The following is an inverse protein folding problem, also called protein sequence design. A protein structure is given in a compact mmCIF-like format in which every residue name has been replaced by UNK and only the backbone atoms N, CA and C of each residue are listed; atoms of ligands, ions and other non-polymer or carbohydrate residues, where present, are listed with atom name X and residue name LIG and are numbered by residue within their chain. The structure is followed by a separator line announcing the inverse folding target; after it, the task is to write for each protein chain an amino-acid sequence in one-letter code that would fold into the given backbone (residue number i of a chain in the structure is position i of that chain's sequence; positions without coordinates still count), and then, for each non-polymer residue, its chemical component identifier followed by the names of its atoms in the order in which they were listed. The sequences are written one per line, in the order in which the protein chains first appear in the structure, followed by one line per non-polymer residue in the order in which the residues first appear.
data_IF_794137303725
#
_entry.id   IF_794137303725
#
_cell.length_a   1.000
_cell.length_b   1.000
_cell.length_c   1.000
_cell.angle_alpha   90.00
_cell.angle_beta   90.00
_cell.angle_gamma   90.00
#
_symmetry.space_group_name_H-M   'P 1'
#
loop_
_entity.id
_entity.type
_entity.pdbx_description
1 polymer ?
#
# COMPACT_ATOMS: atom_id res chain seq x y z
N UNK A 1 -33.65 -4.92 7.78
CA UNK A 1 -34.18 -6.36 7.91
C UNK A 1 -33.20 -7.19 8.04
N UNK A 2 -32.44 -7.63 8.92
CA UNK A 2 -31.28 -8.70 9.06
C UNK A 2 -31.28 -9.65 7.94
N UNK A 3 -30.07 -9.78 7.06
CA UNK A 3 -30.07 -10.16 5.90
C UNK A 3 -29.79 -11.64 6.60
N UNK A 4 -30.37 -12.58 5.87
CA UNK A 4 -30.57 -14.05 6.39
C UNK A 4 -29.05 -14.71 5.67
N UNK A 5 -28.25 -14.75 6.47
CA UNK A 5 -27.06 -15.11 5.58
C UNK A 5 -26.66 -17.18 5.51
N UNK A 6 -27.66 -17.54 6.07
CA UNK A 6 -27.49 -19.10 6.04
C UNK A 6 -27.94 -18.83 4.42
N UNK A 7 -28.47 -18.51 3.65
CA UNK A 7 -29.21 -18.76 2.32
C UNK A 7 -28.10 -18.57 1.25
N UNK A 8 -27.68 -19.22 -0.03
CA UNK A 8 -26.85 -18.76 -0.28
C UNK A 8 -26.92 -17.69 -1.80
N UNK A 9 -26.12 -16.72 -1.65
CA UNK A 9 -26.25 -15.30 -2.87
C UNK A 9 -27.44 -15.89 -3.95
N UNK A 10 -27.41 -16.75 -4.65
CA UNK A 10 -27.98 -17.47 -5.83
C UNK A 10 -29.25 -17.40 -5.31
N UNK A 11 -29.22 -18.78 -4.21
CA UNK A 11 -30.69 -18.33 -3.77
C UNK A 11 -31.56 -17.06 -3.21
N UNK A 12 -31.13 -16.52 -2.97
CA UNK A 12 -31.53 -15.14 -2.27
C UNK A 12 -31.89 -14.37 -3.66
N UNK A 13 -31.20 -13.95 -4.80
CA UNK A 13 -31.38 -13.63 -6.20
C UNK A 13 -32.27 -14.15 -6.74
N UNK A 14 -32.97 -15.80 -6.51
CA UNK A 14 -33.46 -15.95 -7.25
C UNK A 14 -34.92 -15.83 -6.36
N UNK A 15 -34.72 -16.07 -5.39
CA UNK A 15 -36.48 -15.81 -4.81
C UNK A 15 -36.85 -14.17 -4.76
N UNK A 16 -35.72 -13.24 -4.42
CA UNK A 16 -35.77 -11.65 -4.68
C UNK A 16 -36.46 -11.40 -6.61
N UNK A 17 -36.24 -12.03 -7.19
CA UNK A 17 -36.06 -12.08 -8.86
C UNK A 17 -37.70 -12.45 -9.14
N UNK A 18 -37.91 -14.01 -8.44
CA UNK A 18 -39.13 -14.23 -8.64
C UNK A 18 -40.51 -13.31 -8.02
N UNK A 19 -40.05 -12.82 -6.62
CA UNK A 19 -41.15 -11.94 -5.50
C UNK A 19 -41.12 -10.90 -6.05
N UNK A 20 -40.28 -10.01 -7.43
CA UNK A 20 -40.50 -9.09 -7.87
C UNK A 20 -40.79 -9.14 -9.05
N UNK A 21 -40.92 -10.64 -9.54
CA UNK A 21 -41.94 -10.96 -10.92
C UNK A 21 -41.11 -11.05 -11.86
N UNK A 22 -39.51 -10.95 -11.54
CA UNK A 22 -38.70 -10.71 -12.60
C UNK A 22 -37.93 -12.09 -13.50
N UNK A 23 -37.77 -11.91 -14.45
CA UNK A 23 -37.00 -13.06 -15.33
C UNK A 23 -36.27 -14.03 -14.17
N UNK A 24 -36.46 -14.86 -13.42
CA UNK A 24 -35.45 -15.56 -12.71
C UNK A 24 -34.89 -16.65 -12.96
N UNK A 25 -34.57 -16.77 -14.44
CA UNK A 25 -33.39 -17.70 -15.40
C UNK A 25 -32.05 -17.60 -14.25
N UNK A 26 -31.11 -18.86 -14.36
CA UNK A 26 -30.10 -19.18 -14.22
C UNK A 26 -29.10 -18.47 -14.38
N UNK A 27 -29.02 -17.70 -16.07
CA UNK A 27 -28.51 -17.16 -16.48
C UNK A 27 -28.52 -15.34 -16.02
N UNK A 28 -29.85 -14.80 -15.50
CA UNK A 28 -30.00 -13.45 -14.85
C UNK A 28 -28.95 -13.52 -13.37
N UNK A 29 -29.34 -14.95 -12.76
CA UNK A 29 -28.81 -15.38 -11.38
C UNK A 29 -27.54 -14.70 -11.09
N UNK A 30 -26.99 -15.64 -12.18
CA UNK A 30 -25.58 -15.32 -12.16
C UNK A 30 -24.66 -14.27 -12.69
N UNK A 31 -25.33 -13.75 -13.64
CA UNK A 31 -25.26 -12.51 -13.92
C UNK A 31 -25.38 -11.30 -12.62
N UNK A 32 -26.15 -11.20 -12.04
CA UNK A 32 -26.52 -10.52 -10.92
C UNK A 32 -25.65 -10.79 -10.13
N UNK A 33 -25.22 -12.02 -9.53
CA UNK A 33 -24.06 -12.79 -9.15
C UNK A 33 -23.00 -11.59 -9.10
N UNK A 34 -22.17 -11.62 -10.67
CA UNK A 34 -21.43 -11.25 -11.03
C UNK A 34 -21.36 -9.67 -10.60
N UNK A 35 -22.18 -9.10 -11.15
CA UNK A 35 -22.36 -7.86 -10.80
C UNK A 35 -22.32 -7.40 -9.42
N UNK A 36 -22.66 -8.30 -8.42
CA UNK A 36 -22.80 -7.67 -7.23
C UNK A 36 -20.86 -8.05 -6.71
N UNK A 37 -20.61 -9.09 -6.92
CA UNK A 37 -19.15 -9.05 -6.63
C UNK A 37 -18.53 -8.60 -6.78
N UNK A 38 -18.28 -8.04 -8.28
CA UNK A 38 -17.55 -6.96 -9.27
C UNK A 38 -17.92 -5.71 -7.80
N UNK A 39 -16.91 -5.13 -7.47
CA UNK A 39 -17.33 -4.16 -6.63
C UNK A 39 -16.36 -2.88 -7.55
N UNK A 40 -16.01 -2.92 -8.71
CA UNK A 40 -15.59 -2.00 -9.88
C UNK A 40 -16.81 -1.33 -10.27
N UNK A 41 -18.21 -1.73 -10.05
CA UNK A 41 -19.45 -0.93 -10.92
C UNK A 41 -20.09 0.04 -9.70
N UNK A 42 -20.82 1.05 -10.06
CA UNK A 42 -21.22 2.34 -9.42
C UNK A 42 -22.53 1.63 -9.76
N UNK A 43 -23.69 2.01 -8.46
CA UNK A 43 -24.79 1.18 -8.29
C UNK A 43 -25.81 1.86 -9.55
N UNK A 44 -25.63 2.56 -10.19
CA UNK A 44 -26.47 3.45 -11.25
C UNK A 44 -26.07 2.11 -12.82
N UNK A 45 -24.93 2.19 -12.81
CA UNK A 45 -23.97 1.40 -13.78
C UNK A 45 -24.86 -0.39 -13.70
N UNK A 46 -24.97 -0.42 -12.42
CA UNK A 46 -25.42 -2.22 -11.99
C UNK A 46 -27.00 -1.94 -12.47
N UNK A 47 -27.39 -1.32 -11.86
CA UNK A 47 -29.41 -1.04 -12.81
C UNK A 47 -29.26 -1.27 -13.87
N UNK A 48 -28.57 -0.11 -14.66
CA UNK A 48 -28.58 -0.35 -16.22
C UNK A 48 -28.68 -1.21 -16.84
N UNK A 49 -27.39 -2.31 -16.35
CA UNK A 49 -26.69 -3.04 -16.92
C UNK A 49 -28.16 -4.31 -16.67
N UNK A 50 -28.14 -4.50 -15.29
CA UNK A 50 -29.28 -5.28 -15.22
C UNK A 50 -30.95 -5.11 -15.77
N UNK A 51 -31.26 -3.60 -16.12
CA UNK A 51 -32.28 -3.45 -16.99
C UNK A 51 -32.51 -3.93 -18.22
N UNK A 52 -30.72 -3.50 -18.86
CA UNK A 52 -30.49 -4.04 -20.52
C UNK A 52 -30.53 -5.70 -20.65
N UNK A 53 -30.33 -5.76 -19.75
CA UNK A 53 -30.69 -7.62 -19.65
C UNK A 53 -32.22 -8.14 -19.74
N UNK A 54 -32.98 -7.10 -18.50
CA UNK A 54 -34.32 -7.27 -19.18
C UNK A 54 -34.99 -6.84 -20.29
N UNK A 55 -34.60 -6.10 -21.22
CA UNK A 55 -34.68 -5.31 -22.18
C UNK A 55 -36.12 -4.60 -22.10
N UNK A 56 -35.90 -3.85 -20.67
CA UNK A 56 -36.81 -2.85 -19.81
C UNK A 56 -36.57 -1.67 -20.30
N UNK A 57 -36.96 -0.65 -20.48
CA UNK A 57 -36.86 0.89 -20.63
C UNK A 57 -36.83 1.48 -19.35
N UNK A 58 -35.60 2.12 -19.06
CA UNK A 58 -35.57 3.16 -17.96
C UNK A 58 -36.92 3.26 -17.35
N UNK A 59 -37.56 4.30 -18.52
CA UNK A 59 -39.06 4.47 -18.10
C UNK A 59 -40.21 3.67 -17.29
N UNK A 60 -40.15 2.23 -17.46
CA UNK A 60 -40.59 1.73 -16.52
C UNK A 60 -40.62 1.72 -15.20
N UNK A 61 -41.21 2.29 -14.40
CA UNK A 61 -41.04 2.80 -12.84
C UNK A 61 -41.81 1.14 -11.99
N UNK A 62 -42.39 0.71 -12.45
CA UNK A 62 -42.36 -1.02 -12.00
C UNK A 62 -40.52 -1.71 -12.03
N UNK A 63 -40.24 -1.82 -13.01
CA UNK A 63 -38.95 -3.14 -13.09
C UNK A 63 -38.01 -2.37 -12.15
N UNK A 64 -38.01 -0.78 -13.10
CA UNK A 64 -36.85 0.10 -12.26
C UNK A 64 -36.82 0.09 -10.91
N UNK A 65 -37.81 -0.13 -10.30
CA UNK A 65 -37.74 -0.20 -8.62
C UNK A 65 -37.42 -1.44 -8.24
N UNK A 66 -38.36 -2.12 -8.90
CA UNK A 66 -37.89 -3.73 -8.76
C UNK A 66 -36.19 -4.06 -8.61
N UNK A 67 -36.19 -3.78 -9.52
CA UNK A 67 -34.09 -3.79 -9.93
C UNK A 67 -33.90 -3.06 -8.41
N UNK A 68 -33.95 -1.81 -8.09
CA UNK A 68 -33.25 -1.27 -7.04
C UNK A 68 -33.61 -1.92 -5.76
N UNK A 69 -34.50 -1.92 -5.39
CA UNK A 69 -34.91 -3.56 -4.34
C UNK A 69 -34.04 -4.30 -4.19
N UNK A 70 -34.16 -5.45 -5.87
CA UNK A 70 -32.80 -6.12 -5.35
C UNK A 70 -31.42 -5.78 -5.33
N UNK A 71 -31.27 -4.74 -6.11
CA UNK A 71 -30.04 -4.43 -5.57
C UNK A 71 -29.20 -4.07 -4.01
N UNK A 72 -30.74 -3.43 -3.72
CA UNK A 72 -30.47 -2.80 -2.04
C UNK A 72 -30.20 -4.49 -1.22
N UNK A 73 -31.27 -5.39 -1.64
CA UNK A 73 -31.21 -6.81 -0.57
C UNK A 73 -30.06 -7.64 -0.68
N UNK A 74 -29.03 -6.94 -1.88
CA UNK A 74 -28.30 -7.84 -2.65
C UNK A 74 -26.74 -7.55 -1.62
N UNK A 75 -26.57 -6.12 -2.01
CA UNK A 75 -25.41 -5.14 -0.90
C UNK A 75 -25.94 -5.39 0.31
N UNK A 76 -26.75 -5.30 0.97
CA UNK A 76 -27.38 -5.44 2.60
C UNK A 76 -26.42 -7.05 2.96
N UNK A 77 -26.77 -8.19 1.87
CA UNK A 77 -25.95 -9.26 2.37
C UNK A 77 -25.18 -9.27 2.32
N UNK A 78 -24.48 -8.60 1.21
CA UNK A 78 -23.04 -8.60 1.31
C UNK A 78 -22.22 -7.28 2.03
N UNK A 79 -22.35 -6.55 2.42
CA UNK A 79 -22.32 -5.79 3.87
C UNK A 79 -22.30 -6.30 5.43
N UNK A 80 -23.69 -7.41 5.32
CA UNK A 80 -23.50 -8.16 6.56
C UNK A 80 -23.16 -9.59 6.39
N UNK A 81 -22.03 -10.36 5.54
CA UNK A 81 -21.29 -10.97 5.16
C UNK A 81 -19.98 -10.92 5.65
N UNK A 82 -19.47 -8.81 5.15
CA UNK A 82 -18.58 -8.58 5.51
C UNK A 82 -18.32 -7.76 6.93
N UNK A 83 -19.12 -7.39 7.42
CA UNK A 83 -19.43 -7.02 9.20
C UNK A 83 -19.35 -8.60 9.97
N UNK A 84 -19.81 -9.74 9.73
CA UNK A 84 -19.44 -11.33 10.20
C UNK A 84 -18.00 -11.72 10.20
N UNK A 85 -17.22 -11.76 8.64
CA UNK A 85 -15.82 -11.04 8.29
C UNK A 85 -15.25 -10.39 9.45
N UNK A 86 -15.91 -9.52 9.21
CA UNK A 86 -14.81 -8.59 10.67
C UNK A 86 -15.11 -8.72 11.66
N UNK A 87 -16.04 -9.23 12.21
CA UNK A 87 -16.66 -9.60 13.76
C UNK A 87 -15.95 -10.86 14.24
N UNK A 88 -15.32 -11.86 13.17
CA UNK A 88 -14.47 -13.13 13.24
C UNK A 88 -13.09 -12.70 13.12
N UNK A 89 -12.35 -11.54 12.24
CA UNK A 89 -11.09 -11.30 12.19
C UNK A 89 -10.96 -9.99 13.61
N UNK A 90 -12.06 -9.77 14.38
CA UNK A 90 -11.81 -8.98 15.66
C UNK A 90 -11.98 -10.22 16.97
N UNK A 91 -12.90 -11.26 16.94
CA UNK A 91 -13.12 -12.13 17.61
C UNK A 91 -11.45 -13.16 17.63
N UNK A 92 -10.99 -13.11 16.42
CA UNK A 92 -9.26 -13.87 16.14
C UNK A 92 -8.11 -13.20 16.18
N UNK A 93 -8.50 -12.18 16.66
CA UNK A 93 -7.21 -10.81 17.12
C UNK A 93 -7.00 -11.36 18.23
N UNK A 94 -5.62 -12.01 18.47
CA UNK A 94 -5.32 -11.81 19.69
C UNK A 94 -5.46 -10.83 20.94
N UNK A 95 -6.68 -11.37 21.75
CA UNK A 95 -7.10 -10.32 22.92
C UNK A 95 -5.54 -9.38 22.97
N UNK A 96 -5.27 -8.34 23.27
CA UNK A 96 -4.06 -7.30 23.86
C UNK A 96 -4.53 -7.65 25.16
N UNK A 97 -3.41 -8.42 25.97
CA UNK A 97 -3.52 -8.64 27.01
C UNK A 97 -2.97 -7.67 27.92
N UNK A 98 -4.28 -7.12 27.86
CA UNK A 98 -4.14 -6.00 29.08
C UNK A 98 -4.83 -6.61 30.65
N UNK A 99 -3.87 -7.33 31.05
CA UNK A 99 -3.65 -7.93 32.36
C UNK A 99 -2.40 -8.01 32.97
N UNK A 100 -1.59 -7.72 32.66
CA UNK A 100 -0.46 -8.04 33.61
C UNK A 100 0.49 -6.99 34.17
N UNK A 101 -0.52 -6.53 35.62
CA UNK A 101 -0.29 -6.12 36.42
C UNK A 101 1.50 -5.63 36.50
N UNK A 102 1.88 -4.58 36.80
CA UNK A 102 2.84 -3.81 37.71
C UNK A 102 3.57 -4.80 38.69
N UNK A 103 4.72 -5.45 38.26
CA UNK A 103 5.98 -5.82 39.12
C UNK A 103 7.29 -4.45 38.13
N UNK A 104 7.72 -4.13 39.02
CA UNK A 104 8.91 -3.34 38.49
C UNK A 104 9.82 -4.02 38.10
N UNK A 105 10.10 -4.62 36.62
CA UNK A 105 10.51 -5.12 35.70
C UNK A 105 12.42 -4.84 36.56
N UNK A 106 13.16 -5.89 36.24
CA UNK A 106 14.16 -5.83 36.82
C UNK A 106 14.67 -5.41 35.27
N UNK A 107 16.29 -4.34 35.47
CA UNK A 107 16.61 -3.51 34.34
C UNK A 107 17.23 -4.35 33.05
N UNK A 108 17.77 -5.71 33.82
CA UNK A 108 17.72 -6.82 32.92
C UNK A 108 16.65 -7.52 31.87
N UNK A 109 15.44 -7.74 32.59
CA UNK A 109 14.31 -7.78 31.95
C UNK A 109 13.86 -6.45 31.24
N UNK A 110 14.28 -5.33 31.77
CA UNK A 110 13.53 -4.73 30.40
C UNK A 110 14.31 -4.46 29.21
N UNK A 111 15.63 -4.76 29.40
CA UNK A 111 16.90 -4.87 28.13
C UNK A 111 15.95 -5.23 27.54
N UNK A 112 15.65 -7.32 27.80
CA UNK A 112 15.54 -7.87 26.96
C UNK A 112 13.76 -7.69 26.53
N UNK A 113 13.11 -7.05 26.85
CA UNK A 113 11.67 -6.11 26.62
C UNK A 113 12.07 -5.67 25.49
N UNK A 114 13.09 -4.64 25.54
CA UNK A 114 13.46 -3.66 24.86
C UNK A 114 14.54 -4.20 23.42
N UNK A 115 14.84 -5.44 23.90
CA UNK A 115 15.36 -5.86 22.44
C UNK A 115 14.28 -6.49 21.32
N UNK A 116 13.70 -7.46 22.44
CA UNK A 116 12.22 -7.90 21.98
C UNK A 116 11.43 -7.22 21.10
N UNK A 117 11.57 -6.17 21.63
CA UNK A 117 10.43 -4.74 20.98
C UNK A 117 11.53 -4.20 19.83
N UNK A 118 12.34 -3.83 20.13
CA UNK A 118 13.49 -3.56 18.93
C UNK A 118 13.06 -4.87 17.82
N UNK A 119 13.36 -5.99 18.01
CA UNK A 119 13.03 -7.25 17.26
C UNK A 119 11.60 -7.28 16.40
N UNK A 120 10.48 -7.30 17.13
CA UNK A 120 9.13 -7.07 16.67
C UNK A 120 8.68 -6.22 16.03
N UNK A 121 9.62 -4.68 16.03
CA UNK A 121 9.28 -3.40 15.79
C UNK A 121 10.15 -3.19 14.68
N UNK A 122 10.91 -4.05 14.24
CA UNK A 122 11.76 -4.10 13.06
C UNK A 122 12.71 -2.94 12.57
N UNK A 123 13.25 -2.14 13.77
CA UNK A 123 14.35 -1.68 13.47
C UNK A 123 15.27 -3.60 13.08
N UNK A 124 15.21 -3.34 11.99
CA UNK A 124 16.52 -3.76 11.00
C UNK A 124 18.08 -3.26 11.85
N UNK A 125 17.75 -4.05 12.58
CA UNK A 125 19.97 -4.24 12.49
C UNK A 125 20.24 -4.10 10.99
N UNK A 126 21.17 -2.99 10.59
CA UNK A 126 21.05 -2.43 9.09
C UNK A 126 21.15 -4.05 8.57
N UNK A 127 20.25 -4.14 7.50
CA UNK A 127 20.87 -5.59 6.56
C UNK A 127 21.85 -5.42 6.45
N UNK A 128 23.32 -6.16 6.96
CA UNK A 128 24.81 -6.07 6.34
C UNK A 128 24.65 -6.23 5.33
N UNK A 129 25.48 -4.71 4.50
CA UNK A 129 26.16 -4.64 3.27
C UNK A 129 26.08 -6.43 2.47
N UNK A 130 26.28 -7.31 3.17
CA UNK A 130 26.44 -8.72 3.04
C UNK A 130 24.80 -9.67 2.73
N UNK A 131 24.28 -9.25 3.80
CA UNK A 131 22.50 -10.09 3.47
C UNK A 131 21.96 -9.66 2.24
N UNK A 132 22.60 -7.99 2.04
CA UNK A 132 21.70 -7.71 1.24
C UNK A 132 22.39 -7.89 -0.44
N UNK A 133 23.90 -8.21 -0.36
CA UNK A 133 24.81 -8.47 -1.23
C UNK A 133 24.11 -10.38 -1.86
N UNK A 134 23.67 -11.02 -0.45
CA UNK A 134 23.68 -12.50 -1.00
C UNK A 134 22.13 -12.37 -1.18
N UNK A 135 21.25 -11.43 -0.78
CA UNK A 135 20.01 -11.61 -1.70
C UNK A 135 19.64 -11.33 -2.90
N UNK A 136 20.68 -9.70 -3.28
CA UNK A 136 21.00 -9.66 -4.64
C UNK A 136 21.30 -10.68 -5.78
N UNK A 137 22.56 -11.25 -5.22
CA UNK A 137 23.31 -12.57 -5.68
C UNK A 137 21.94 -13.61 -6.01
N UNK A 138 21.20 -14.05 -4.52
CA UNK A 138 20.28 -14.91 -4.99
C UNK A 138 19.27 -14.52 -6.41
N UNK A 139 18.87 -13.22 -6.11
CA UNK A 139 17.89 -12.79 -7.08
C UNK A 139 18.32 -12.85 -8.35
N UNK A 140 20.05 -12.36 -8.81
CA UNK A 140 21.06 -12.75 -10.08
C UNK A 140 20.90 -14.00 -10.65
N UNK A 141 21.22 -15.30 -9.59
CA UNK A 141 20.58 -16.81 -9.76
C UNK A 141 19.68 -16.80 -10.00
N UNK A 142 18.61 -16.67 -9.65
CA UNK A 142 17.08 -17.22 -9.76
C UNK A 142 16.72 -16.52 -11.36
N UNK A 143 16.85 -15.18 -11.89
CA UNK A 143 17.01 -14.75 -12.76
C UNK A 143 17.93 -16.02 -13.60
N UNK A 144 17.48 -16.55 -14.44
CA UNK A 144 18.15 -17.19 -15.70
C UNK A 144 18.72 -16.58 -16.56
N UNK A 145 20.07 -16.93 -17.06
CA UNK A 145 21.45 -15.88 -18.07
C UNK A 145 20.70 -16.32 -19.41
N UNK A 146 19.51 -16.30 -19.38
CA UNK A 146 19.31 -15.68 -20.66
C UNK A 146 19.79 -14.40 -20.63
N UNK A 147 21.24 -13.95 -21.54
CA UNK A 147 21.29 -12.59 -21.41
C UNK A 147 20.59 -11.64 -21.90
N UNK A 148 20.38 -10.90 -21.10
CA UNK A 148 19.21 -9.86 -22.07
C UNK A 148 19.76 -9.13 -22.62
N UNK A 149 19.42 -9.46 -24.24
CA UNK A 149 19.85 -8.97 -25.45
C UNK A 149 18.96 -7.68 -25.82
N UNK A 150 20.01 -6.80 -25.47
CA UNK A 150 19.11 -5.39 -26.12
C UNK A 150 18.25 -5.25 -27.63
N UNK A 151 17.41 -5.42 -27.81
CA UNK A 151 17.22 -5.72 -29.04
C UNK A 151 17.50 -3.90 -29.83
N UNK A 152 18.22 -3.02 -29.02
CA UNK A 152 18.81 -2.18 -30.06
C UNK A 152 20.19 -3.16 -30.67
N UNK A 153 20.63 -3.50 -30.22
CA UNK A 153 22.26 -4.29 -30.61
C UNK A 153 22.04 -5.55 -31.66
N UNK A 154 20.57 -5.90 -31.86
CA UNK A 154 20.14 -7.16 -32.86
C UNK A 154 19.92 -6.45 -34.10
N UNK A 155 19.89 -6.89 -35.02
CA UNK A 155 19.73 -7.03 -37.28
C UNK A 155 18.09 -6.92 -36.85
N UNK A 156 17.57 -6.38 -37.89
CA UNK A 156 16.03 -6.11 -37.58
C UNK A 156 15.52 -7.31 -37.75
N UNK A 157 16.14 -8.74 -38.58
CA UNK A 157 15.26 -10.16 -38.81
C UNK A 157 15.56 -10.26 -37.43
N UNK A 158 16.82 -10.43 -36.87
CA UNK A 158 16.32 -11.48 -35.12
C UNK A 158 15.76 -10.63 -34.39
N UNK A 159 15.46 -9.43 -34.70
CA UNK A 159 14.10 -8.52 -33.75
C UNK A 159 12.69 -9.08 -33.92
N UNK A 160 12.58 -9.13 -35.30
CA UNK A 160 11.63 -9.60 -35.52
C UNK A 160 11.18 -11.12 -35.42
N UNK A 161 12.00 -11.95 -35.55
CA UNK A 161 12.08 -13.16 -34.79
C UNK A 161 11.80 -13.71 -33.34
N UNK A 162 12.51 -12.92 -32.68
CA UNK A 162 12.72 -12.67 -31.05
C UNK A 162 11.58 -12.23 -31.29
N UNK A 163 10.30 -10.83 -31.16
CA UNK A 163 9.15 -10.54 -30.84
C UNK A 163 7.90 -11.78 -31.95
N UNK A 164 8.06 -12.55 -32.99
CA UNK A 164 7.29 -13.35 -33.17
C UNK A 164 6.59 -14.49 -32.17
N UNK A 165 5.93 -14.82 -31.89
CA UNK A 165 4.93 -15.62 -31.20
C UNK A 165 5.31 -14.44 -29.44
N UNK A 166 5.74 -13.80 -29.44
CA UNK A 166 6.16 -13.27 -27.74
C UNK A 166 4.59 -12.03 -27.38
N UNK A 167 4.09 -12.12 -26.35
CA UNK A 167 3.16 -11.63 -26.18
C UNK A 167 3.45 -9.89 -25.79
N UNK A 168 3.61 -9.05 -26.15
CA UNK A 168 4.14 -7.76 -26.23
C UNK A 168 3.51 -7.47 -24.92
N UNK A 169 2.52 -7.76 -24.27
CA UNK A 169 1.89 -7.14 -22.74
C UNK A 169 2.46 -7.46 -22.02
N UNK A 170 2.97 -8.65 -22.14
CA UNK A 170 3.69 -9.79 -21.17
C UNK A 170 5.02 -9.32 -20.43
N UNK A 171 5.51 -8.42 -21.38
CA UNK A 171 6.67 -8.28 -21.65
C UNK A 171 6.58 -7.26 -20.52
N UNK A 172 8.20 -7.33 -19.72
CA UNK A 172 8.82 -6.17 -18.75
C UNK A 172 8.40 -5.09 -19.38
N UNK A 173 8.14 -3.74 -18.88
CA UNK A 173 8.12 -2.36 -18.96
C UNK A 173 9.36 -1.93 -19.14
N UNK A 174 10.69 -2.00 -19.85
CA UNK A 174 11.71 -1.51 -19.53
C UNK A 174 11.91 0.13 -19.78
N UNK A 175 10.75 0.74 -19.83
CA UNK A 175 10.93 1.86 -19.50
C UNK A 175 10.88 2.15 -17.42
N UNK A 176 9.72 1.15 -16.96
CA UNK A 176 10.01 1.35 -15.54
C UNK A 176 11.49 1.32 -14.57
N UNK A 177 12.45 0.83 -15.71
CA UNK A 177 13.44 0.85 -14.68
C UNK A 177 14.21 2.08 -14.94
N UNK A 178 14.50 2.65 -16.37
CA UNK A 178 14.45 4.22 -16.44
C UNK A 178 14.52 5.16 -15.18
N UNK A 179 12.30 5.31 -14.87
CA UNK A 179 11.74 5.59 -14.38
C UNK A 179 12.26 5.56 -13.50
N UNK A 180 12.71 4.52 -12.24
CA UNK A 180 12.62 4.09 -10.80
C UNK A 180 14.50 4.94 -11.00
N UNK A 181 15.40 4.88 -11.82
CA UNK A 181 16.79 5.09 -11.41
C UNK A 181 16.67 6.48 -11.65
N UNK A 182 15.65 7.11 -12.30
CA UNK A 182 15.88 8.85 -12.55
C UNK A 182 15.09 9.08 -10.86
N UNK A 183 14.20 8.54 -10.81
CA UNK A 183 13.52 8.98 -9.44
C UNK A 183 14.48 8.71 -8.07
N UNK A 184 15.41 7.51 -8.56
CA UNK A 184 16.41 7.24 -7.50
C UNK A 184 17.26 8.64 -7.32
N UNK A 185 17.90 8.88 -8.78
CA UNK A 185 18.71 9.72 -8.63
C UNK A 185 18.11 11.41 -8.16
N UNK A 186 16.85 11.50 -8.73
CA UNK A 186 16.39 12.45 -7.49
C UNK A 186 16.07 12.55 -6.43
N UNK A 187 15.97 11.61 -5.65
CA UNK A 187 15.90 11.22 -4.40
C UNK A 187 17.18 11.62 -3.08
N UNK A 188 18.41 11.08 -4.20
CA UNK A 188 19.62 11.16 -3.94
C UNK A 188 20.42 12.66 -4.16
N UNK A 189 19.94 13.81 -5.31
CA UNK A 189 20.45 14.44 -5.49
C UNK A 189 19.58 15.61 -4.59
N UNK A 190 18.17 15.72 -3.50
CA UNK A 190 17.32 16.07 -2.71
C UNK A 190 18.43 16.02 -1.41
N UNK A 191 18.39 14.72 -0.90
CA UNK A 191 19.26 14.05 0.06
C UNK A 191 20.57 15.28 0.37
N UNK A 192 21.32 14.89 -0.46
CA UNK A 192 22.70 15.25 -1.06
C UNK A 192 22.95 16.75 -0.73
N UNK A 193 21.65 17.61 -1.53
CA UNK A 193 21.15 19.15 -1.26
C UNK A 193 20.97 19.32 0.04
N UNK A 194 19.63 18.50 0.83
CA UNK A 194 19.81 18.78 2.39
C UNK A 194 20.93 18.66 3.25
N UNK A 195 21.67 17.68 2.90
CA UNK A 195 22.90 17.37 3.85
C UNK A 195 23.85 18.22 3.10
N UNK A 196 24.08 19.10 2.05
CA UNK A 196 24.67 20.52 1.74
C UNK A 196 24.48 21.59 2.76
N UNK A 197 22.91 21.58 2.68
CA UNK A 197 22.01 22.98 3.91
C UNK A 197 22.94 22.88 5.26
N UNK A 198 22.70 21.54 5.36
CA UNK A 198 22.76 21.25 6.90
C UNK A 198 24.29 21.56 7.56
N UNK A 199 25.19 20.80 6.51
CA UNK A 199 26.98 21.44 7.04
C UNK A 199 26.90 22.65 6.79
N UNK A 200 26.35 23.39 6.11
CA UNK A 200 26.69 24.68 5.64
C UNK A 200 25.88 25.75 6.66
N UNK A 201 24.74 25.18 6.97
CA UNK A 201 24.13 25.80 9.00
C UNK A 201 24.94 25.42 9.99
N UNK A 202 25.58 24.16 9.83
CA UNK A 202 26.01 23.76 11.04
C UNK A 202 27.73 24.25 11.19
N UNK A 203 28.58 25.14 9.95
CA UNK A 203 29.60 25.51 9.97
C UNK A 203 29.42 27.48 10.36
N UNK A 204 28.23 27.78 10.03
CA UNK A 204 27.82 29.21 10.11
C UNK A 204 27.41 29.42 12.01
N UNK A 205 26.76 28.18 12.09
CA UNK A 205 26.79 28.03 13.50
C UNK A 205 27.75 28.39 14.29
N UNK A 206 29.06 27.55 13.91
CA UNK A 206 30.40 27.43 14.55
C UNK A 206 31.10 28.94 14.48
N UNK A 207 31.16 29.22 13.47
CA UNK A 207 32.00 30.43 13.43
C UNK A 207 31.06 31.53 14.59
N UNK A 208 29.81 31.59 13.98
CA UNK A 208 29.26 32.76 15.50
C UNK A 208 29.44 32.18 16.81
N UNK A 209 29.88 30.89 17.11
CA UNK A 209 30.43 30.94 18.44
C UNK A 209 31.53 30.89 18.81
N UNK A 210 32.56 30.89 17.57
CA UNK A 210 34.05 31.04 17.76
C UNK A 210 33.92 32.89 17.71
N UNK A 211 33.40 33.57 17.38
CA UNK A 211 33.30 34.86 17.50
C UNK A 211 32.82 35.52 18.60
N UNK A 212 31.77 34.76 19.30
CA UNK A 212 31.52 35.05 20.43
C UNK A 212 32.34 34.77 21.90
N UNK A 213 33.14 33.77 21.76
CA UNK A 213 34.10 33.00 22.12
C UNK A 213 35.19 34.47 22.18
N UNK A 214 36.13 34.61 20.89
CA UNK A 214 36.72 35.72 20.38
C UNK A 214 36.39 37.25 21.23
N UNK A 215 35.38 37.35 21.50
CA UNK A 215 34.66 38.60 21.41
C UNK A 215 34.84 38.16 23.31
N UNK A 216 34.43 37.58 23.84
CA UNK A 216 34.17 37.10 25.91
C UNK A 216 36.01 37.22 25.72
N UNK A 217 36.66 36.39 25.16
CA UNK A 217 38.39 36.59 25.42
C UNK A 217 38.38 37.95 25.27
N UNK A 218 38.67 38.92 24.26
CA UNK A 218 38.99 40.11 24.70
C UNK A 218 38.26 40.90 25.68
N UNK A 219 36.73 40.57 26.15
CA UNK A 219 36.00 41.99 27.10
C UNK A 219 37.25 41.58 28.12
N UNK A 220 37.49 39.87 28.42
CA UNK A 220 38.34 39.16 29.55
C UNK A 220 39.50 40.02 29.58
N UNK A 221 40.42 39.92 28.50
CA UNK A 221 41.28 40.50 28.28
C UNK A 221 41.54 42.50 28.70
N UNK A 222 40.48 42.65 28.25
CA UNK A 222 40.34 44.25 28.70
C UNK A 222 40.08 44.06 29.96
N UNK A 223 39.28 43.56 30.49
CA UNK A 223 38.54 43.67 32.12
C UNK A 223 40.31 43.39 32.95
N UNK A 224 41.10 42.50 32.62
CA UNK A 224 42.12 42.29 33.59
C UNK A 224 43.44 43.05 33.36
N UNK A 225 43.38 44.20 32.09
CA UNK A 225 44.12 44.87 31.73
C UNK A 225 43.43 45.97 32.57
N UNK A 226 42.55 46.70 33.09
CA UNK A 226 41.90 47.90 33.84
C UNK A 226 42.08 46.79 35.41
N UNK A 227 41.53 45.81 35.92
CA UNK A 227 42.40 45.52 36.97
C UNK A 227 43.67 45.56 37.69
N UNK A 228 44.51 45.95 36.52
CA UNK A 228 45.96 45.70 36.68
C UNK A 228 46.61 47.27 36.88
N UNK A 229 45.57 48.06 36.12
CA UNK A 229 45.64 49.79 36.43
C UNK A 229 45.58 50.30 37.33
N UNK A 230 43.78 50.07 37.58
CA UNK A 230 44.08 50.51 38.97
C UNK A 230 44.22 50.25 40.17
#
# INVERSE_FOLDING_TARGET
MAADLSVPLNELISTKLGALSLRDDEEMVDFVKGLVEEESFEPEDRKSAILGMLEADEEDGTTSGAVDELLGATTAYQDAVAAKRREEREAKAPAKAEEQAKKPLTPEEEAKRKAELLKAYGYMEEETEAERLEREEAERQMQPDKAYKDPSQMSRKQRKKALEGVDLLALPNLNKHHVQEQERQRREASSKAAQAKKAKDDADRRKQKEDAAKKLEEKRKRAQKVERKG
#
